data_IF_597646186612
#
_entry.id   IF_597646186612
#
_cell.length_a   1.000
_cell.length_b   1.000
_cell.length_c   1.000
_cell.angle_alpha   90.00
_cell.angle_beta   90.00
_cell.angle_gamma   90.00
#
_symmetry.space_group_name_H-M   'P 1'
#
loop_
_entity.id
_entity.type
_entity.pdbx_description
1 polymer ?
#
# COMPACT_ATOMS: atom_id res chain seq x y z
N UNK A 1 12.36 -30.24 8.02
CA UNK A 1 11.77 -30.79 6.67
C UNK A 1 11.29 -29.46 5.74
N UNK A 2 11.81 -29.62 4.60
CA UNK A 2 11.65 -29.42 3.20
C UNK A 2 10.42 -28.77 2.94
N UNK A 3 9.41 -28.09 2.81
CA UNK A 3 8.67 -28.32 2.68
C UNK A 3 9.11 -27.77 0.70
N UNK A 4 9.12 -28.77 0.10
CA UNK A 4 8.83 -29.00 -1.47
C UNK A 4 7.43 -28.51 -1.95
N UNK A 5 7.16 -27.01 -2.06
CA UNK A 5 5.81 -26.56 -2.99
C UNK A 5 6.08 -27.41 -4.27
N UNK A 6 4.85 -27.74 -4.74
CA UNK A 6 5.28 -28.14 -6.19
C UNK A 6 5.09 -27.10 -7.01
N UNK A 7 5.95 -26.96 -7.98
CA UNK A 7 6.38 -25.92 -9.06
C UNK A 7 5.24 -25.10 -9.72
N UNK A 8 3.93 -26.04 -9.90
CA UNK A 8 2.96 -25.00 -10.19
C UNK A 8 2.71 -24.05 -9.10
N UNK A 9 2.34 -24.28 -7.65
CA UNK A 9 1.92 -23.25 -6.37
C UNK A 9 2.72 -22.26 -6.54
N UNK A 10 4.52 -22.12 -7.12
CA UNK A 10 5.33 -21.56 -7.12
C UNK A 10 5.08 -20.32 -8.13
N UNK A 11 4.95 -21.29 -9.38
CA UNK A 11 4.69 -20.56 -10.60
C UNK A 11 3.10 -19.63 -10.48
N UNK A 12 2.29 -20.17 -9.73
CA UNK A 12 0.98 -19.58 -9.63
C UNK A 12 0.94 -18.12 -8.70
N UNK A 13 1.89 -18.23 -7.21
CA UNK A 13 1.83 -16.99 -6.49
C UNK A 13 2.98 -16.34 -7.14
N UNK A 14 3.93 -16.29 -8.20
CA UNK A 14 4.46 -15.37 -8.82
C UNK A 14 3.75 -14.80 -9.96
N UNK A 15 2.87 -15.59 -10.19
CA UNK A 15 1.77 -14.93 -11.51
C UNK A 15 0.52 -13.87 -10.63
N UNK A 16 0.58 -14.18 -9.56
CA UNK A 16 -0.55 -13.47 -8.95
C UNK A 16 0.19 -12.27 -8.50
N UNK A 17 1.36 -12.19 -8.01
CA UNK A 17 1.84 -11.18 -7.43
C UNK A 17 2.53 -10.37 -8.48
N UNK A 18 2.86 -10.53 -10.06
CA UNK A 18 3.25 -10.18 -10.84
C UNK A 18 1.59 -8.73 -11.68
N UNK A 19 0.58 -9.96 -11.55
CA UNK A 19 -0.55 -9.35 -11.73
C UNK A 19 -0.95 -7.98 -11.17
N UNK A 20 -1.08 -8.63 -9.82
CA UNK A 20 -1.53 -7.94 -8.78
C UNK A 20 -0.49 -6.38 -8.84
N UNK A 21 1.05 -6.45 -8.48
CA UNK A 21 2.33 -5.36 -8.90
C UNK A 21 1.35 -4.35 -9.93
N UNK A 22 1.62 -4.88 -11.39
CA UNK A 22 0.65 -4.48 -12.56
C UNK A 22 -0.60 -3.51 -12.22
N UNK A 23 -1.37 -4.78 -11.90
CA UNK A 23 -2.85 -3.38 -11.43
C UNK A 23 -2.44 -2.69 -10.40
N UNK A 24 -2.20 -2.71 -9.63
CA UNK A 24 -2.03 -1.64 -8.27
C UNK A 24 -0.60 -0.37 -9.14
N UNK A 25 0.19 -0.81 -9.93
CA UNK A 25 1.13 0.52 -10.44
C UNK A 25 0.27 1.27 -11.43
N UNK A 26 -0.12 0.47 -12.11
CA UNK A 26 -0.96 0.74 -13.85
C UNK A 26 -1.11 1.96 -14.09
N UNK A 27 -1.98 3.15 -13.16
CA UNK A 27 -1.59 4.45 -13.31
C UNK A 27 -0.36 4.88 -13.03
N UNK A 28 0.69 4.92 -12.35
CA UNK A 28 2.08 5.47 -12.13
C UNK A 28 2.77 4.94 -13.82
N UNK A 29 3.03 3.86 -13.53
CA UNK A 29 3.24 3.26 -14.84
C UNK A 29 3.11 4.27 -16.51
N UNK A 30 1.92 4.61 -16.19
CA UNK A 30 1.61 5.33 -17.55
C UNK A 30 2.07 6.78 -17.45
N UNK A 31 1.99 7.38 -16.04
CA UNK A 31 2.08 8.78 -16.07
C UNK A 31 3.29 9.59 -15.86
N UNK A 32 3.43 10.22 -17.06
CA UNK A 32 4.71 10.95 -17.43
C UNK A 32 5.23 11.52 -16.27
N UNK A 33 4.58 12.11 -14.90
CA UNK A 33 5.55 12.71 -14.16
C UNK A 33 6.32 12.29 -12.98
N UNK A 34 5.33 10.57 -13.34
CA UNK A 34 6.24 9.92 -12.47
C UNK A 34 7.91 9.36 -13.15
N UNK A 35 8.21 9.84 -14.60
CA UNK A 35 9.30 9.31 -15.39
C UNK A 35 9.90 10.48 -15.04
N UNK A 36 9.33 11.67 -14.79
CA UNK A 36 10.05 13.18 -14.66
C UNK A 36 10.93 13.09 -13.39
N UNK A 37 9.91 12.52 -12.05
CA UNK A 37 10.08 12.63 -10.52
C UNK A 37 11.38 11.62 -10.63
N UNK A 38 11.05 10.48 -11.18
CA UNK A 38 12.69 9.33 -11.40
C UNK A 38 13.78 9.82 -12.02
N UNK A 39 13.76 10.95 -12.80
CA UNK A 39 14.76 11.40 -13.44
C UNK A 39 15.42 12.89 -12.61
N UNK A 40 14.53 13.69 -12.20
CA UNK A 40 15.13 14.31 -11.23
C UNK A 40 15.52 14.20 -9.74
N UNK A 41 14.89 13.13 -9.30
CA UNK A 41 15.22 12.54 -8.14
C UNK A 41 16.71 12.19 -7.72
N UNK A 42 17.35 12.33 -6.48
CA UNK A 42 18.42 12.87 -5.91
C UNK A 42 18.65 11.30 -5.47
N UNK A 43 20.17 10.71 -5.18
CA UNK A 43 20.14 9.53 -4.61
C UNK A 43 19.51 9.36 -3.36
N UNK A 44 19.84 10.42 -2.33
CA UNK A 44 19.40 9.78 -1.17
C UNK A 44 17.78 10.10 -0.87
N UNK A 45 17.24 10.79 -1.65
CA UNK A 45 15.47 10.48 -2.00
C UNK A 45 15.58 8.84 -2.36
N UNK A 46 15.85 8.57 -3.41
CA UNK A 46 15.85 7.07 -3.92
C UNK A 46 15.94 5.99 -2.57
N UNK A 47 17.21 6.21 -2.09
CA UNK A 47 17.37 5.64 -1.00
C UNK A 47 16.40 5.47 0.18
N UNK A 48 16.15 6.28 0.85
CA UNK A 48 14.89 7.29 1.54
C UNK A 48 13.36 6.03 0.42
N UNK A 49 13.12 6.12 -0.16
CA UNK A 49 12.27 5.15 -0.98
C UNK A 49 12.05 3.91 -0.65
N UNK A 50 13.28 3.35 -1.30
CA UNK A 50 13.64 2.30 -1.01
C UNK A 50 13.38 1.79 0.31
N UNK A 51 14.58 2.16 1.11
CA UNK A 51 14.37 1.79 2.83
C UNK A 51 12.31 1.67 3.12
N UNK A 52 12.16 3.07 3.16
CA UNK A 52 10.39 3.13 3.22
C UNK A 52 9.32 2.03 2.49
N UNK A 53 9.95 1.84 1.03
CA UNK A 53 8.91 0.43 0.60
C UNK A 53 9.56 -0.88 0.99
N UNK A 54 10.36 -1.01 1.86
CA UNK A 54 11.35 -2.23 2.19
C UNK A 54 10.77 -2.31 3.71
N UNK A 55 10.70 -1.33 4.48
CA UNK A 55 9.57 -1.58 6.00
C UNK A 55 7.89 -1.69 6.00
N UNK A 56 7.41 -0.78 4.67
CA UNK A 56 6.12 -1.50 4.52
C UNK A 56 5.78 -2.58 3.88
N UNK A 57 6.59 -3.15 3.05
CA UNK A 57 6.81 -4.51 2.58
C UNK A 57 6.68 -5.64 3.84
N UNK A 58 8.15 -5.31 4.70
CA UNK A 58 8.51 -6.07 6.24
C UNK A 58 7.10 -6.27 7.01
N UNK A 59 6.24 -4.75 7.29
CA UNK A 59 5.38 -4.30 7.98
C UNK A 59 3.81 -5.35 7.17
N UNK A 60 3.88 -4.97 6.02
CA UNK A 60 2.33 -5.44 5.12
C UNK A 60 2.98 -7.46 5.32
N UNK A 61 4.00 -8.11 4.83
CA UNK A 61 4.27 -9.81 5.30
C UNK A 61 4.26 -10.14 6.32
N UNK A 62 4.22 -9.26 7.48
CA UNK A 62 4.26 -9.90 8.73
C UNK A 62 2.87 -10.10 9.23
N UNK A 63 1.59 -9.07 8.54
CA UNK A 63 0.22 -8.97 8.97
C UNK A 63 -0.53 -9.48 7.88
N UNK A 64 -0.45 -8.82 7.04
CA UNK A 64 -1.24 -9.90 5.80
C UNK A 64 -0.69 -10.32 4.49
N UNK A 65 0.30 -10.75 4.55
CA UNK A 65 0.99 -11.09 3.65
C UNK A 65 0.36 -12.59 3.42
N UNK A 66 0.77 -13.56 2.40
CA UNK A 66 0.35 -15.01 2.09
C UNK A 66 0.45 -16.13 3.06
N UNK A 67 1.91 -15.67 3.79
CA UNK A 67 1.85 -16.43 5.32
C UNK A 67 2.44 -15.49 6.52
N UNK A 68 1.23 -14.80 6.63
CA UNK A 68 0.95 -14.32 7.90
C UNK A 68 1.31 -15.08 8.78
N UNK A 69 1.55 -15.00 10.14
CA UNK A 69 2.60 -15.51 11.42
C UNK A 69 4.01 -16.24 11.38
N UNK A 70 4.44 -16.68 10.21
CA UNK A 70 5.55 -17.13 9.70
C UNK A 70 7.08 -16.54 10.53
N UNK A 71 7.73 -17.49 10.35
CA UNK A 71 9.27 -16.81 10.56
C UNK A 71 9.55 -15.67 10.27
N UNK A 72 10.50 -14.78 11.15
CA UNK A 72 11.18 -13.54 10.70
C UNK A 72 11.66 -13.37 9.63
N UNK A 73 12.65 -14.13 9.31
CA UNK A 73 13.63 -15.15 8.06
C UNK A 73 12.53 -14.54 6.91
N UNK A 74 11.49 -16.19 6.94
CA UNK A 74 10.43 -15.74 5.80
C UNK A 74 9.86 -14.44 5.34
N UNK A 75 9.22 -13.53 6.15
CA UNK A 75 9.31 -12.32 6.04
C UNK A 75 9.74 -11.40 5.32
N UNK A 76 11.74 -11.72 5.88
CA UNK A 76 12.16 -10.56 5.18
C UNK A 76 13.03 -11.47 3.44
N UNK A 77 12.53 -12.73 3.64
CA UNK A 77 12.85 -13.10 2.16
C UNK A 77 11.51 -12.51 1.10
N UNK A 78 10.39 -12.87 1.65
CA UNK A 78 9.51 -12.40 1.06
C UNK A 78 9.53 -10.95 0.58
N UNK A 79 9.82 -10.11 1.41
CA UNK A 79 9.93 -8.70 1.20
C UNK A 79 11.29 -8.23 -0.14
N UNK A 80 12.44 -9.05 0.19
CA UNK A 80 13.05 -9.16 -1.30
C UNK A 80 13.03 -9.28 -2.16
N UNK A 81 12.07 -10.62 -2.29
CA UNK A 81 11.73 -11.25 -3.24
C UNK A 81 10.32 -10.28 -4.37
N UNK A 82 9.83 -9.83 -3.13
CA UNK A 82 8.65 -8.80 -4.11
C UNK A 82 9.69 -7.82 -4.57
N UNK A 83 10.36 -6.45 -3.83
CA UNK A 83 11.25 -5.84 -4.42
C UNK A 83 11.50 -6.44 -5.77
N UNK A 84 12.31 -7.26 -5.79
CA UNK A 84 13.19 -7.71 -6.87
C UNK A 84 12.34 -7.72 -8.18
N UNK A 85 10.91 -8.64 -7.92
CA UNK A 85 9.84 -8.61 -8.75
C UNK A 85 9.57 -7.44 -9.07
N UNK A 86 9.40 -6.30 -8.45
CA UNK A 86 8.83 -5.04 -8.79
C UNK A 86 10.84 -4.45 -9.62
N UNK A 87 11.75 -4.39 -8.98
CA UNK A 87 12.54 -3.85 -10.08
C UNK A 87 12.77 -4.28 -11.54
N UNK A 88 12.25 -5.74 -11.49
CA UNK A 88 12.10 -6.29 -13.15
C UNK A 88 11.70 -5.67 -13.72
N UNK A 89 9.77 -5.83 -12.97
CA UNK A 89 9.05 -5.75 -13.82
C UNK A 89 8.93 -4.37 -14.33
N UNK A 90 9.10 -3.28 -13.60
CA UNK A 90 9.39 -1.77 -13.72
C UNK A 90 10.35 -1.67 -14.94
N UNK A 91 11.45 -2.49 -14.58
CA UNK A 91 12.80 -2.05 -15.73
C UNK A 91 11.84 -2.74 -17.11
N UNK A 92 11.34 -3.89 -17.05
CA UNK A 92 10.89 -4.43 -18.24
C UNK A 92 9.81 -3.63 -19.09
N UNK A 93 8.64 -2.42 -18.13
CA UNK A 93 7.66 -2.05 -18.42
C UNK A 93 8.38 -1.01 -19.27
N UNK A 94 9.31 -0.30 -18.54
CA UNK A 94 9.61 1.13 -19.20
C UNK A 94 10.22 1.00 -20.29
N UNK A 95 11.09 -0.08 -20.47
CA UNK A 95 11.52 -0.82 -21.67
C UNK A 95 10.90 -0.76 -22.67
N UNK A 96 9.89 -1.73 -22.37
CA UNK A 96 8.46 -2.08 -23.52
C UNK A 96 8.04 -0.22 -24.07
N UNK A 97 7.69 0.54 -22.83
CA UNK A 97 7.24 1.36 -23.43
C UNK A 97 8.51 2.46 -23.77
N UNK A 98 9.11 1.91 -23.96
CA UNK A 98 10.52 2.70 -24.57
C UNK A 98 10.92 4.01 -23.90
N UNK A 99 10.18 4.27 -22.52
CA UNK A 99 11.07 5.00 -21.50
C UNK A 99 12.57 5.26 -20.83
N UNK A 100 12.77 4.09 -21.14
CA UNK A 100 14.52 4.15 -21.10
C UNK A 100 14.76 3.26 -22.38
N UNK A 101 15.90 3.82 -22.65
CA UNK A 101 16.76 3.67 -24.11
C UNK A 101 18.30 3.39 -23.55
N UNK A 102 18.44 2.19 -23.38
CA UNK A 102 19.93 2.18 -22.93
C UNK A 102 20.70 2.42 -23.31
N UNK A 103 21.09 2.82 -25.10
CA UNK A 103 22.31 3.71 -25.27
C UNK A 103 22.36 4.75 -25.03
N UNK A 104 21.02 6.10 -24.85
CA UNK A 104 20.94 7.29 -24.61
C UNK A 104 21.00 7.61 -23.61
N UNK A 105 20.07 7.34 -22.39
CA UNK A 105 20.04 7.56 -20.92
C UNK A 105 20.89 7.32 -20.04
N UNK A 106 21.37 8.23 -19.45
CA UNK A 106 22.89 7.82 -18.41
C UNK A 106 22.04 6.75 -17.16
N UNK A 107 22.92 5.69 -16.46
CA UNK A 107 22.21 5.22 -15.74
C UNK A 107 22.05 5.66 -14.19
N UNK A 108 22.19 7.01 -14.17
CA UNK A 108 21.66 7.48 -13.47
C UNK A 108 19.68 7.77 -13.60
N UNK A 109 20.00 8.06 -14.52
CA UNK A 109 18.06 8.15 -15.15
C UNK A 109 17.66 7.07 -15.39
N UNK A 110 17.86 6.36 -15.89
CA UNK A 110 17.32 4.69 -15.81
C UNK A 110 17.45 4.16 -14.58
N UNK A 111 17.93 4.11 -13.43
CA UNK A 111 17.78 3.97 -11.49
C UNK A 111 17.21 4.49 -11.75
N UNK A 112 16.56 5.82 -11.45
CA UNK A 112 15.82 7.01 -10.91
C UNK A 112 14.44 6.10 -11.19
N UNK A 113 14.45 6.28 -12.56
CA UNK A 113 13.03 6.12 -13.64
C UNK A 113 12.60 4.31 -12.73
N UNK A 114 13.54 3.54 -12.67
CA UNK A 114 12.96 2.16 -12.06
C UNK A 114 13.14 1.97 -10.79
N UNK A 115 14.31 2.58 -10.18
CA UNK A 115 13.60 2.65 -8.63
C UNK A 115 11.91 3.27 -8.28
N UNK A 116 11.84 4.48 -8.85
CA UNK A 116 10.35 5.37 -8.69
C UNK A 116 9.19 4.52 -8.74
N UNK A 117 9.45 3.35 -9.92
CA UNK A 117 8.19 2.71 -10.32
C UNK A 117 8.47 1.18 -9.58
N UNK A 118 9.40 1.17 -9.74
CA UNK A 118 9.45 -0.21 -8.31
C UNK A 118 8.81 -0.14 -7.33
N UNK A 119 9.37 0.59 -6.45
CA UNK A 119 8.73 0.98 -5.09
C UNK A 119 7.08 0.80 -4.50
N UNK A 120 6.73 1.19 -5.73
CA UNK A 120 4.71 1.11 -6.01
C UNK A 120 4.64 -0.09 -6.69
N UNK A 121 5.23 -0.71 -7.74
CA UNK A 121 5.13 -2.10 -7.95
C UNK A 121 5.12 -3.13 -7.18
N UNK A 122 6.48 -3.06 -6.41
CA UNK A 122 6.32 -3.58 -5.00
C UNK A 122 5.40 -4.02 -4.14
N UNK A 123 5.07 -3.14 -3.70
CA UNK A 123 3.67 -2.98 -2.95
C UNK A 123 2.72 -3.56 -3.49
N UNK A 124 2.36 -3.42 -4.69
CA UNK A 124 1.20 -3.82 -5.07
C UNK A 124 1.46 -5.40 -5.51
N UNK A 125 2.79 -6.01 -5.64
CA UNK A 125 3.10 -7.20 -5.80
C UNK A 125 3.18 -7.94 -4.37
N UNK A 126 2.95 -7.32 -2.99
CA UNK A 126 2.88 -8.15 -1.96
C UNK A 126 1.27 -8.16 -1.55
N UNK A 127 0.27 -6.76 -2.09
CA UNK A 127 -1.17 -6.96 -1.90
C UNK A 127 -1.87 -7.96 -2.99
N UNK A 128 -1.11 -8.14 -4.02
CA UNK A 128 -2.02 -8.92 -5.29
C UNK A 128 -1.40 -10.58 -4.86
N UNK A 129 -0.16 -10.77 -4.44
CA UNK A 129 -0.17 -11.57 -4.05
C UNK A 129 -0.78 -12.39 -2.92
N UNK A 130 -0.95 -11.69 -2.15
CA UNK A 130 -1.63 -12.01 -0.26
C UNK A 130 -3.55 -11.97 -0.68
N UNK A 131 -4.08 -11.12 -2.12
CA UNK A 131 -5.37 -11.43 -2.14
C UNK A 131 -5.67 -12.21 -3.13
N UNK A 132 -4.79 -12.26 -4.55
CA UNK A 132 -5.47 -13.27 -5.32
C UNK A 132 -4.99 -14.44 -4.63
N UNK A 133 -3.55 -14.82 -3.63
CA UNK A 133 -3.49 -16.04 -2.99
C UNK A 133 -4.60 -16.98 -2.27
N UNK A 134 -5.35 -15.75 -1.37
CA UNK A 134 -6.03 -16.30 -0.41
C UNK A 134 -7.82 -16.54 -1.24
N UNK A 135 -7.46 -15.98 -2.13
CA UNK A 135 -9.14 -16.28 -3.21
C UNK A 135 -8.93 -17.94 -3.83
N UNK A 136 -7.89 -18.11 -3.56
CA UNK A 136 -8.01 -19.24 -4.62
C UNK A 136 -7.88 -20.46 -3.44
N UNK A 137 -6.86 -20.46 -2.03
CA UNK A 137 -7.02 -21.33 -0.85
C UNK A 137 -8.71 -20.98 -0.58
N UNK A 138 -9.50 -20.08 -0.54
CA UNK A 138 -10.49 -20.47 -0.07
C UNK A 138 -11.70 -21.22 -0.71
N UNK A 139 -11.43 -21.45 -2.40
CA UNK A 139 -12.28 -22.29 -3.26
C UNK A 139 -11.93 -23.60 -2.81
N UNK A 140 -10.62 -23.64 -2.57
CA UNK A 140 -10.14 -25.07 -2.28
C UNK A 140 -10.37 -25.58 -0.84
N UNK A 141 -10.73 -25.03 0.13
CA UNK A 141 -10.94 -25.02 1.73
C UNK A 141 -12.64 -25.41 1.60
N UNK A 142 -13.15 -24.43 1.15
CA UNK A 142 -14.63 -24.84 0.81
C UNK A 142 -15.07 -26.09 -0.16
N UNK A 143 -14.02 -26.69 -0.59
CA UNK A 143 -14.27 -28.42 -0.86
C UNK A 143 -13.71 -29.16 -0.04
N UNK A 144 -13.21 -28.94 0.38
CA UNK A 144 -12.74 -29.52 2.29
C UNK A 144 -13.53 -29.81 3.30
N UNK A 145 -13.79 -28.73 3.66
CA UNK A 145 -14.74 -28.23 4.72
C UNK A 145 -15.93 -29.07 5.27
N UNK A 146 -16.31 -30.33 4.18
CA UNK A 146 -17.43 -31.19 4.61
C UNK A 146 -17.31 -32.17 5.75
N UNK A 147 -16.08 -32.39 6.30
CA UNK A 147 -15.58 -32.81 7.35
C UNK A 147 -14.97 -32.73 8.71
N UNK A 148 -14.87 -31.45 8.84
CA UNK A 148 -14.30 -31.44 10.69
C UNK A 148 -14.31 -29.91 10.82
N UNK A 149 -15.37 -30.17 12.20
CA UNK A 149 -15.65 -29.51 13.29
C UNK A 149 -14.73 -30.04 14.42
N UNK A 150 -13.52 -29.74 14.96
CA UNK A 150 -13.10 -29.12 16.43
C UNK A 150 -11.63 -28.73 16.54
N UNK A 151 -11.94 -27.89 17.35
CA UNK A 151 -10.42 -27.55 18.24
C UNK A 151 -10.23 -26.28 17.61
N UNK A 152 -10.82 -24.84 18.42
CA UNK A 152 -9.43 -24.65 18.85
C UNK A 152 -9.98 -22.53 20.23
N UNK A 153 -9.68 -23.02 20.90
CA UNK A 153 -9.53 -22.29 22.08
C UNK A 153 -8.24 -22.24 22.91
N UNK A 154 -7.17 -21.52 22.67
CA UNK A 154 -5.81 -20.69 23.02
C UNK A 154 -5.24 -19.92 22.75
N UNK A 155 -5.48 -18.41 22.87
CA UNK A 155 -4.69 -17.47 22.50
C UNK A 155 -4.86 -16.37 22.52
N UNK A 156 -5.31 -15.34 23.48
CA UNK A 156 -5.91 -14.80 23.62
C UNK A 156 -5.62 -13.04 23.78
N UNK A 157 -4.39 -12.81 24.66
CA UNK A 157 -3.94 -12.17 25.47
C UNK A 157 -2.22 -11.59 24.73
N UNK A 158 -1.76 -12.09 23.57
CA UNK A 158 -1.08 -11.36 23.04
C UNK A 158 -1.55 -10.08 21.52
N UNK A 159 -2.51 -10.61 21.06
CA UNK A 159 -3.38 -10.33 19.62
C UNK A 159 -4.04 -8.83 19.68
N UNK A 160 -3.95 -8.56 20.76
CA UNK A 160 -4.46 -7.00 21.22
C UNK A 160 -3.27 -5.85 20.64
N UNK A 161 -2.15 -5.94 21.22
CA UNK A 161 -0.75 -5.03 20.53
C UNK A 161 -0.51 -5.21 19.58
N UNK A 162 -0.39 -6.72 18.98
CA UNK A 162 0.08 -6.79 17.48
C UNK A 162 -1.32 -6.39 16.28
N UNK A 163 -2.39 -6.45 16.96
CA UNK A 163 -3.38 -5.27 15.70
C UNK A 163 -3.31 -3.97 15.54
N UNK A 164 -2.97 -3.62 16.65
CA UNK A 164 -3.28 -1.69 16.43
C UNK A 164 -2.08 -1.48 15.47
N UNK A 165 -0.75 -2.10 15.47
CA UNK A 165 0.44 -1.64 14.79
C UNK A 165 0.50 -2.16 13.56
N UNK A 166 -0.53 -3.53 13.01
CA UNK A 166 -1.22 -4.27 11.55
C UNK A 166 -2.10 -3.27 11.32
N UNK A 167 -2.82 -2.34 12.05
CA UNK A 167 -3.63 -1.60 11.03
C UNK A 167 -3.03 -0.41 10.33
N UNK A 168 -2.21 -0.39 11.43
CA UNK A 168 -1.47 1.37 10.76
C UNK A 168 -0.61 0.91 9.90
N UNK A 169 -0.03 -0.06 9.86
CA UNK A 169 1.18 -0.67 8.66
C UNK A 169 -0.05 -1.04 7.34
N UNK A 170 -1.80 -1.34 7.40
CA UNK A 170 -2.13 -1.76 6.17
C UNK A 170 -2.76 -0.38 5.72
N UNK A 171 -2.63 0.28 6.67
CA UNK A 171 -3.18 2.04 5.99
C UNK A 171 -2.27 2.41 5.47
N UNK A 172 -1.05 2.50 6.21
CA UNK A 172 -0.20 3.40 4.76
C UNK A 172 0.22 2.63 3.90
N UNK A 173 0.05 1.12 3.57
CA UNK A 173 0.19 0.20 2.46
C UNK A 173 -0.96 1.07 1.07
N UNK A 174 -2.06 0.98 1.76
CA UNK A 174 -3.53 1.59 1.32
C UNK A 174 -3.12 2.66 0.82
N UNK A 175 -3.08 3.76 2.05
CA UNK A 175 -2.62 5.07 1.67
C UNK A 175 -1.74 5.22 0.59
N UNK A 176 -0.24 4.58 0.25
CA UNK A 176 0.48 4.66 -0.62
C UNK A 176 -0.20 4.61 -2.18
N UNK A 177 -0.68 3.16 -1.90
CA UNK A 177 -0.62 2.94 -3.17
C UNK A 177 -1.87 3.70 -4.15
N UNK A 178 -2.83 4.38 -3.37
CA UNK A 178 -4.25 4.74 -3.97
C UNK A 178 -3.85 6.27 -4.04
N UNK A 179 -2.63 6.81 -2.62
CA UNK A 179 -2.11 8.53 -2.65
C UNK A 179 -1.19 7.95 -3.82
N UNK A 180 -0.32 7.36 -4.10
CA UNK A 180 0.45 7.55 -4.70
C UNK A 180 0.58 7.31 -6.09
N UNK A 181 -0.75 7.04 -6.68
CA UNK A 181 -1.49 7.23 -7.98
C UNK A 181 -1.70 8.37 -8.34
N UNK A 182 -1.89 9.34 -7.04
CA UNK A 182 -2.41 10.61 -8.05
C UNK A 182 -1.11 12.16 -7.62
N UNK A 183 -0.40 11.57 -6.43
CA UNK A 183 0.48 12.21 -5.86
C UNK A 183 1.27 13.11 -7.08
N UNK A 184 1.99 12.56 -7.66
CA UNK A 184 2.65 13.05 -8.80
C UNK A 184 1.98 13.98 -9.82
N UNK A 185 1.29 14.10 -10.03
CA UNK A 185 0.23 14.76 -10.82
C UNK A 185 0.02 16.54 -10.02
N UNK A 186 0.13 17.37 -11.76
CA UNK A 186 -0.18 18.49 -10.81
C UNK A 186 -1.13 18.99 -10.23
N UNK A 187 -2.72 18.33 -10.32
CA UNK A 187 -3.94 18.23 -9.85
C UNK A 187 -4.14 18.22 -8.17
N UNK A 188 -3.15 18.01 -7.86
CA UNK A 188 -2.85 18.13 -6.21
C UNK A 188 -2.81 19.46 -6.04
N UNK A 189 -1.34 20.33 -6.38
CA UNK A 189 -0.53 21.56 -6.15
C UNK A 189 -2.17 22.57 -6.54
N UNK A 190 -2.65 22.34 -7.80
CA UNK A 190 -2.89 23.54 -8.55
C UNK A 190 -4.77 23.41 -7.72
N UNK A 191 -5.23 22.36 -7.39
CA UNK A 191 -6.18 22.67 -6.32
C UNK A 191 -6.09 23.29 -5.03
N UNK A 192 -4.74 22.65 -4.04
CA UNK A 192 -4.73 22.95 -3.16
C UNK A 192 -4.40 24.68 -3.12
N UNK A 193 -3.61 25.05 -4.43
CA UNK A 193 -3.39 26.92 -4.32
C UNK A 193 -4.68 27.25 -4.79
N UNK A 194 -5.60 26.92 -5.57
CA UNK A 194 -6.91 27.57 -5.82
C UNK A 194 -7.89 27.34 -4.45
N UNK A 195 -7.86 26.63 -3.58
CA UNK A 195 -8.77 25.97 -2.90
C UNK A 195 -8.99 27.39 -1.46
N UNK A 196 -9.92 27.64 -0.99
CA UNK A 196 -10.01 28.81 0.20
C UNK A 196 -9.84 27.79 1.23
N UNK A 197 -9.72 28.64 2.25
CA UNK A 197 -9.44 27.73 3.97
C UNK A 197 -11.00 26.80 4.43
N UNK A 198 -11.85 27.66 3.56
CA UNK A 198 -13.19 26.46 3.90
C UNK A 198 -13.65 25.55 3.43
N UNK A 199 -12.81 25.10 1.79
CA UNK A 199 -12.76 24.20 0.79
C UNK A 199 -12.02 23.24 1.32
N UNK A 200 -10.54 23.59 1.86
CA UNK A 200 -9.81 22.45 2.74
C UNK A 200 -10.56 21.93 3.57
N UNK A 201 -11.07 22.61 4.65
CA UNK A 201 -11.97 22.62 5.67
C UNK A 201 -12.83 21.17 5.65
N UNK A 202 -13.72 21.47 4.34
CA UNK A 202 -14.58 20.54 3.84
C UNK A 202 -14.24 19.13 3.41
N UNK A 203 -13.06 19.19 2.54
CA UNK A 203 -12.42 17.94 2.20
C UNK A 203 -11.71 17.11 2.79
N UNK A 204 -11.19 18.26 4.37
CA UNK A 204 -10.87 17.19 5.78
C UNK A 204 -12.01 16.42 6.33
N UNK A 205 -13.43 17.60 6.64
CA UNK A 205 -14.49 16.49 6.96
C UNK A 205 -15.13 15.19 6.10
N UNK A 206 -15.26 15.00 4.59
CA UNK A 206 -15.43 14.59 4.08
C UNK A 206 -14.41 13.14 3.87
N UNK A 207 -13.16 13.83 3.85
CA UNK A 207 -12.15 12.42 4.20
C UNK A 207 -12.49 11.85 5.34
N UNK A 208 -12.69 12.49 6.50
CA UNK A 208 -13.06 11.44 7.86
C UNK A 208 -14.56 11.25 7.44
N UNK A 209 -15.36 11.54 7.05
CA UNK A 209 -16.67 10.97 7.14
C UNK A 209 -16.40 9.42 5.99
N UNK A 210 -15.94 9.52 4.90
CA UNK A 210 -15.85 8.85 3.85
C UNK A 210 -15.29 7.70 4.88
N UNK A 211 -14.25 7.76 5.45
CA UNK A 211 -13.52 6.83 6.21
C UNK A 211 -14.33 6.24 7.67
N UNK A 212 -14.94 6.77 7.73
CA UNK A 212 -15.91 6.49 9.17
C UNK A 212 -16.79 5.47 8.33
N UNK A 213 -17.31 6.09 7.00
CA UNK A 213 -18.34 4.67 6.17
C UNK A 213 -17.89 3.84 5.89
N UNK A 214 -16.47 3.44 5.47
CA UNK A 214 -15.73 2.51 5.00
C UNK A 214 -15.52 1.54 6.19
N UNK A 215 -15.01 1.82 7.76
CA UNK A 215 -14.77 1.59 8.86
C UNK A 215 -15.90 1.10 8.92
N UNK A 216 -17.04 1.89 9.30
CA UNK A 216 -18.49 1.06 9.56
C UNK A 216 -18.79 0.06 8.94
N UNK A 217 -18.78 0.37 7.35
CA UNK A 217 -19.01 -1.14 6.74
C UNK A 217 -18.58 -2.17 6.86
N UNK A 218 -16.92 -2.05 7.05
CA UNK A 218 -15.90 -2.95 6.93
C UNK A 218 -15.94 -4.20 8.29
N UNK A 219 -16.11 -3.41 9.47
CA UNK A 219 -16.32 -3.76 10.57
C UNK A 219 -17.70 -5.35 10.56
N UNK A 220 -18.58 -4.83 9.91
CA UNK A 220 -20.02 -5.41 9.59
C UNK A 220 -19.44 -7.00 8.94
N UNK A 221 -18.23 -7.09 8.31
CA UNK A 221 -18.08 -8.48 7.65
C UNK A 221 -17.26 -8.98 7.56
N UNK A 222 -16.55 -8.92 8.96
CA UNK A 222 -15.62 -9.80 9.06
C UNK A 222 -14.91 -10.00 10.66
N UNK A 223 -15.93 -9.58 11.70
CA UNK A 223 -15.75 -10.19 12.86
C UNK A 223 -16.54 -11.01 13.36
N UNK A 224 -16.47 -12.30 13.46
CA UNK A 224 -16.60 -12.62 15.04
C UNK A 224 -16.31 -12.38 16.75
N UNK A 225 -16.86 -11.49 16.60
CA UNK A 225 -16.95 -10.38 18.12
C UNK A 225 -18.02 -11.27 18.80
N UNK A 226 -17.44 -12.27 20.10
CA UNK A 226 -18.65 -12.61 20.78
C UNK A 226 -19.01 -11.67 21.34
N UNK A 227 -20.64 -11.36 20.93
CA UNK A 227 -21.22 -10.49 22.32
C UNK A 227 -20.53 -8.64 22.16
N UNK A 228 -20.90 -7.99 21.89
CA UNK A 228 -21.34 -6.61 21.77
C UNK A 228 -21.06 -5.99 20.36
N UNK A 229 -22.06 -4.52 19.95
CA UNK A 229 -22.11 -3.69 18.73
C UNK A 229 -20.63 -2.69 18.82
N UNK A 230 -20.12 -2.37 17.86
CA UNK A 230 -18.58 -1.80 18.05
C UNK A 230 -19.25 -0.79 18.70
N UNK A 231 -18.18 -0.40 19.50
CA UNK A 231 -18.43 0.98 20.49
C UNK A 231 -18.30 2.55 19.77
N UNK A 232 -18.82 2.72 20.03
CA UNK A 232 -18.79 4.34 18.96
C UNK A 232 -17.35 4.80 18.58
N UNK A 233 -16.75 4.96 20.42
CA UNK A 233 -15.46 4.97 20.99
C UNK A 233 -14.39 4.32 19.99
N UNK A 234 -14.42 3.03 19.17
CA UNK A 234 -13.71 2.37 18.22
C UNK A 234 -13.51 2.60 17.13
N UNK A 235 -14.46 2.77 16.52
CA UNK A 235 -14.96 3.32 15.31
C UNK A 235 -14.12 4.79 15.09
N UNK A 236 -14.10 5.72 16.16
CA UNK A 236 -13.53 6.82 16.15
C UNK A 236 -12.16 7.25 15.81
N UNK A 237 -11.96 6.09 17.17
CA UNK A 237 -10.27 6.09 17.30
C UNK A 237 -10.03 5.75 16.09
N UNK A 238 -10.73 4.62 15.45
CA UNK A 238 -9.93 3.70 14.19
C UNK A 238 -9.82 4.91 12.73
N UNK A 239 -10.51 5.88 12.52
CA UNK A 239 -11.23 6.30 11.71
C UNK A 239 -10.15 7.44 12.01
N UNK A 240 -9.91 7.94 13.18
CA UNK A 240 -8.40 9.14 13.44
C UNK A 240 -7.44 8.72 12.79
N UNK A 241 -7.08 7.45 13.24
CA UNK A 241 -5.83 6.56 13.07
C UNK A 241 -5.73 6.47 12.01
N UNK A 242 -6.49 6.13 10.75
CA UNK A 242 -6.60 5.56 9.58
C UNK A 242 -6.14 7.32 8.88
N UNK A 243 -7.30 8.62 9.06
CA UNK A 243 -7.12 9.52 8.31
C UNK A 243 -5.02 9.96 8.56
N UNK A 244 -5.07 10.07 9.91
CA UNK A 244 -3.51 10.23 10.41
C UNK A 244 -2.59 10.08 9.61
N UNK A 245 -2.43 8.65 9.41
CA UNK A 245 -1.92 7.65 8.79
C UNK A 245 -1.74 7.94 7.36
N UNK A 246 -3.05 8.85 6.51
CA UNK A 246 -3.11 8.57 5.37
C UNK A 246 -2.39 9.86 5.13
N UNK A 247 -2.21 11.37 5.94
CA UNK A 247 -1.70 12.55 6.07
C UNK A 247 -0.40 12.38 5.86
N UNK A 248 0.48 11.23 7.07
CA UNK A 248 1.17 10.86 6.96
C UNK A 248 2.41 10.51 5.62
N UNK A 249 1.23 9.66 5.13
CA UNK A 249 1.76 9.12 3.57
C UNK A 249 1.94 10.34 3.03
N UNK A 250 0.25 10.60 2.80
CA UNK A 250 0.29 11.84 1.52
C UNK A 250 1.44 13.12 2.03
N UNK A 251 1.63 12.95 2.84
CA UNK A 251 3.37 14.46 3.44
C UNK A 251 4.02 13.47 2.47
N UNK A 252 4.77 12.35 2.88
CA UNK A 252 5.58 11.49 2.92
C UNK A 252 5.74 11.74 0.65
N UNK A 253 4.86 11.01 0.45
CA UNK A 253 4.68 10.88 -1.34
C UNK A 253 4.78 12.20 -1.95
N UNK A 254 4.25 13.56 -1.53
CA UNK A 254 4.42 14.46 -2.05
C UNK A 254 5.85 15.17 -1.54
N UNK A 255 6.46 15.24 -0.49
CA UNK A 255 7.52 15.39 -0.52
C UNK A 255 8.81 14.75 -1.57
N UNK A 256 8.24 13.31 -1.68
CA UNK A 256 9.29 12.65 -3.06
C UNK A 256 8.88 13.18 -4.19
N UNK A 257 7.67 13.27 -4.57
CA UNK A 257 7.52 13.90 -5.78
C UNK A 257 7.16 15.26 -6.30
N UNK A 258 7.01 15.82 -5.45
CA UNK A 258 6.32 17.57 -6.17
C UNK A 258 7.50 18.49 -5.30
N UNK A 259 8.15 17.60 -3.72
CA UNK A 259 9.22 18.89 -3.10
C UNK A 259 7.96 19.75 -2.11
N UNK A 260 8.40 20.21 -1.18
CA UNK A 260 8.05 21.18 -0.55
C UNK A 260 9.12 22.65 -0.58
N UNK A 261 9.99 22.65 -1.21
CA UNK A 261 11.13 23.82 -1.82
C UNK A 261 9.89 24.85 -2.17
N UNK A 262 10.09 26.05 -1.73
CA UNK A 262 9.47 26.96 -2.23
C UNK A 262 8.40 27.30 -2.13
N UNK A 263 7.71 26.47 -1.30
CA UNK A 263 5.81 26.81 -1.05
C UNK A 263 5.97 27.35 0.54
N UNK A 264 4.64 27.69 0.72
CA UNK A 264 4.58 28.22 1.74
C UNK A 264 3.64 27.21 2.71
N UNK A 265 3.77 27.09 4.22
CA UNK A 265 3.07 26.03 4.87
C UNK A 265 1.55 25.85 4.79
N UNK A 266 1.07 26.74 4.32
CA UNK A 266 -0.77 26.59 3.77
C UNK A 266 -0.58 25.61 2.64
N UNK A 267 0.54 25.76 1.23
CA UNK A 267 -0.06 25.08 0.21
C UNK A 267 0.47 23.76 0.59
N UNK A 268 1.41 23.88 1.47
CA UNK A 268 2.14 21.97 1.80
C UNK A 268 0.84 21.37 2.73
N UNK A 269 0.30 22.10 3.61
CA UNK A 269 -0.38 21.44 4.33
C UNK A 269 -1.90 21.56 3.57
N UNK A 270 -2.24 22.16 2.49
CA UNK A 270 -3.44 22.13 1.30
C UNK A 270 -3.44 20.86 0.81
N UNK A 271 -2.12 20.68 0.25
CA UNK A 271 -1.94 19.15 -0.53
C UNK A 271 -2.06 18.38 0.21
N UNK A 272 -1.41 18.34 0.89
CA UNK A 272 -1.61 17.07 2.06
C UNK A 272 -3.50 17.08 2.77
N UNK A 273 -3.99 17.24 2.92
CA UNK A 273 -5.35 17.83 2.60
C UNK A 273 -5.61 17.09 1.71
N UNK A 274 -5.61 17.50 0.51
CA UNK A 274 -6.45 16.95 -0.61
C UNK A 274 -6.19 15.64 -1.34
N UNK A 275 -4.87 15.37 -1.21
CA UNK A 275 -3.80 14.30 -1.27
C UNK A 275 -4.74 12.86 -0.51
N UNK A 276 -5.06 13.65 0.56
CA UNK A 276 -5.30 12.90 2.20
C UNK A 276 -6.74 12.33 2.01
N UNK A 277 -7.63 12.40 1.37
CA UNK A 277 -8.87 12.48 0.65
C UNK A 277 -9.00 11.25 0.07
N UNK A 278 -8.06 10.97 -1.09
CA UNK A 278 -7.78 9.72 -1.71
C UNK A 278 -6.95 8.99 -0.69
N UNK A 279 -5.83 8.86 -0.61
CA UNK A 279 -4.81 8.26 0.54
C UNK A 279 -5.96 7.58 1.89
N UNK A 280 -6.73 8.29 2.47
CA UNK A 280 -7.58 7.65 3.43
C UNK A 280 -8.83 6.89 3.16
N UNK A 281 -9.07 6.90 1.71
CA UNK A 281 -9.90 5.84 1.06
C UNK A 281 -9.50 4.64 0.99
N UNK A 282 -8.01 4.65 0.66
CA UNK A 282 -6.77 3.75 0.31
C UNK A 282 -6.53 3.20 2.23
N UNK A 283 -6.15 3.67 3.10
CA UNK A 283 -6.34 3.28 4.12
C UNK A 283 -7.32 2.74 4.98
N UNK A 284 -8.78 2.93 4.37
CA UNK A 284 -9.46 2.64 4.94
C UNK A 284 -9.84 1.35 4.04
N UNK A 285 -9.56 0.58 2.88
CA UNK A 285 -9.49 -0.31 2.02
C UNK A 285 -8.51 -1.02 2.42
N UNK A 286 -7.04 -0.73 2.63
CA UNK A 286 -5.97 -1.02 3.52
C UNK A 286 -6.35 -2.07 4.39
N UNK A 287 -7.01 -1.77 5.27
CA UNK A 287 -7.62 -2.36 6.62
C UNK A 287 -8.48 -3.43 6.59
N UNK A 288 -9.41 -3.68 5.28
CA UNK A 288 -9.56 -4.60 5.07
C UNK A 288 -9.51 -5.96 5.02
N UNK A 289 -8.02 -5.85 4.73
CA UNK A 289 -7.09 -7.30 4.15
C UNK A 289 -6.93 -7.33 5.64
N UNK A 290 -6.75 -7.27 7.02
CA UNK A 290 -7.05 -7.94 7.80
C UNK A 290 -8.21 -9.14 8.25
N UNK A 291 -8.43 -9.81 7.64
CA UNK A 291 -8.65 -11.01 8.20
C UNK A 291 -8.44 -11.75 9.12
#
# INVERSE_FOLDING_TARGET
MSNNKPIAESIAEYAQGIVGGLLFSFPLLFTMEVWYAGFLAQPFQLLIMVVATFLLLLGYNRYAGMHAGTSWKDVVIDSFEEMGIGLVMSFLILLMLNRIQLMDNSLDEIMGKVITEAMFVSIGVSVGTAQLGNSAKEEDELAEEEDQQHTTAVKRGEKRRSTKFALVVLALCGSVIVGGSVAPTEEVLLLAAEAKPIHILFIALVSILLSTVVCYFSDFKGTDKPNGEPKLYDIVFETCLSYSTALIASAFILWYFVGFGGNGLWIITSQCIVLGLLASLGASAGRLLIK
#
